data_IF_720324301682
#
_entry.id   IF_720324301682
#
_cell.length_a   1.000
_cell.length_b   1.000
_cell.length_c   1.000
_cell.angle_alpha   90.00
_cell.angle_beta   90.00
_cell.angle_gamma   90.00
#
_symmetry.space_group_name_H-M   'P 1'
#
loop_
_entity.id
_entity.type
_entity.pdbx_description
1 polymer ?
#
# COMPACT_ATOMS: atom_id res chain seq x y z
N UNK A 1 -7.74 17.55 11.76
CA UNK A 1 -9.58 17.64 11.85
C UNK A 1 -9.55 18.07 10.57
N UNK A 2 -8.86 18.61 10.05
CA UNK A 2 -9.64 19.15 8.44
C UNK A 2 -9.32 18.20 7.66
N UNK A 3 -8.27 17.16 7.41
CA UNK A 3 -8.97 16.14 6.54
C UNK A 3 -10.37 15.04 6.57
N UNK A 4 -10.56 14.88 8.07
CA UNK A 4 -11.52 13.98 8.45
C UNK A 4 -12.73 14.64 7.81
N UNK A 5 -12.85 15.83 8.37
CA UNK A 5 -13.97 16.98 7.85
C UNK A 5 -13.63 16.76 6.38
N UNK A 6 -12.93 17.00 5.76
CA UNK A 6 -12.82 16.73 4.41
C UNK A 6 -13.52 15.49 3.42
N UNK A 7 -12.85 14.37 4.07
CA UNK A 7 -13.24 13.00 3.10
C UNK A 7 -14.63 12.68 4.10
N UNK A 8 -15.24 13.05 5.09
CA UNK A 8 -16.53 12.87 5.50
C UNK A 8 -17.36 13.40 4.51
N UNK A 9 -17.46 14.92 4.55
CA UNK A 9 -18.25 15.56 3.56
C UNK A 9 -18.31 14.94 2.27
N UNK A 10 -17.17 14.69 1.66
CA UNK A 10 -16.83 13.78 0.31
C UNK A 10 -17.70 13.15 0.20
N UNK A 11 -17.59 11.65 0.75
CA UNK A 11 -18.16 10.86 1.13
C UNK A 11 -19.82 10.57 1.49
N UNK A 12 -20.01 11.69 2.18
CA UNK A 12 -21.36 12.15 2.80
C UNK A 12 -21.39 11.32 4.13
N UNK A 13 -20.36 11.51 5.03
CA UNK A 13 -20.40 10.16 6.53
C UNK A 13 -19.93 11.61 7.38
N UNK A 14 -19.92 10.92 8.36
CA UNK A 14 -19.76 12.27 9.67
C UNK A 14 -19.33 11.39 10.94
N UNK A 15 -18.23 10.98 10.36
CA UNK A 15 -17.19 9.55 11.66
C UNK A 15 -16.58 10.92 12.55
N UNK A 16 -16.41 10.31 13.73
CA UNK A 16 -15.54 11.11 15.25
C UNK A 16 -14.36 9.92 14.72
N UNK A 17 -13.33 10.47 15.50
CA UNK A 17 -12.30 9.17 15.93
C UNK A 17 -12.24 9.79 17.49
N UNK A 18 -11.88 8.99 18.20
CA UNK A 18 -12.15 8.19 19.57
C UNK A 18 -10.64 9.07 19.57
N UNK A 19 -10.48 8.92 21.09
CA UNK A 19 -9.08 9.55 21.75
C UNK A 19 -8.37 8.79 21.57
N UNK A 20 -8.14 7.79 22.01
CA UNK A 20 -6.73 6.73 21.49
C UNK A 20 -6.21 6.75 19.62
N UNK A 21 -7.40 7.09 19.25
CA UNK A 21 -7.12 6.81 17.50
C UNK A 21 -6.31 8.48 17.18
N UNK A 22 -6.58 9.38 18.36
CA UNK A 22 -5.88 10.44 17.40
C UNK A 22 -4.83 10.64 18.31
N UNK A 23 -4.37 9.76 19.69
CA UNK A 23 -3.03 9.66 20.41
C UNK A 23 -2.17 8.84 19.25
N UNK A 24 -2.56 7.79 18.54
CA UNK A 24 -2.19 7.16 17.28
C UNK A 24 -1.38 8.14 15.92
N UNK A 25 -2.41 8.74 16.19
CA UNK A 25 -1.94 9.46 14.39
C UNK A 25 -0.98 10.75 15.03
N UNK A 26 -1.13 11.05 16.63
CA UNK A 26 -0.13 11.62 16.89
C UNK A 26 1.55 11.12 17.43
N UNK A 27 1.38 10.11 17.86
CA UNK A 27 2.41 9.13 18.02
C UNK A 27 2.78 8.84 16.71
N UNK A 28 2.48 8.71 15.66
CA UNK A 28 2.93 8.49 14.28
C UNK A 28 4.06 9.00 13.78
N UNK A 29 5.20 9.12 13.32
CA UNK A 29 6.32 9.81 13.05
C UNK A 29 6.39 9.97 11.40
N UNK A 30 5.39 10.11 10.41
CA UNK A 30 4.93 10.06 9.09
C UNK A 30 6.08 10.26 8.21
N UNK A 31 7.01 9.16 8.04
CA UNK A 31 8.10 9.21 7.30
C UNK A 31 7.47 9.84 5.64
N UNK A 32 6.73 9.84 5.27
CA UNK A 32 6.16 10.13 4.32
C UNK A 32 5.30 11.55 3.92
N UNK A 33 5.44 12.75 4.79
CA UNK A 33 4.83 13.36 4.90
C UNK A 33 2.99 13.66 5.17
N UNK A 34 2.56 14.73 4.83
CA UNK A 34 1.22 14.93 4.91
C UNK A 34 0.47 14.48 4.29
N UNK A 35 0.72 14.18 2.84
CA UNK A 35 0.27 13.26 2.03
C UNK A 35 0.02 11.39 2.84
N UNK A 36 0.59 11.26 3.41
CA UNK A 36 0.26 9.87 4.28
C UNK A 36 -0.81 9.80 5.51
N UNK A 37 -0.81 11.10 5.71
CA UNK A 37 -1.87 11.42 6.79
C UNK A 37 -2.97 11.32 5.85
N UNK A 38 -3.17 12.10 4.98
CA UNK A 38 -4.13 12.59 3.99
C UNK A 38 -4.57 11.05 3.53
N UNK A 39 -3.73 10.10 3.18
CA UNK A 39 -4.38 8.61 2.49
C UNK A 39 -4.81 8.19 3.63
N UNK A 40 -4.19 7.66 5.28
CA UNK A 40 -4.33 7.02 5.99
C UNK A 40 -6.37 7.64 6.85
N UNK A 41 -5.99 8.41 6.51
CA UNK A 41 -7.25 9.50 6.95
C UNK A 41 -8.83 9.48 5.79
N UNK A 42 -8.69 9.36 4.22
CA UNK A 42 -9.20 8.78 3.21
C UNK A 42 -9.35 7.59 3.52
N UNK A 43 -8.52 6.46 3.88
CA UNK A 43 -9.16 4.93 4.04
C UNK A 43 -10.11 4.78 5.01
N UNK A 44 -9.31 5.30 6.46
CA UNK A 44 -10.58 5.46 7.35
C UNK A 44 -11.85 5.61 7.22
N UNK A 45 -12.42 6.68 6.71
CA UNK A 45 -13.16 7.30 6.17
C UNK A 45 -14.45 6.16 5.59
N UNK A 46 -13.36 5.51 4.36
CA UNK A 46 -13.84 4.80 3.49
C UNK A 46 -14.40 3.56 4.36
N UNK A 47 -13.50 2.75 5.06
CA UNK A 47 -13.51 1.81 5.58
C UNK A 47 -14.18 1.05 6.54
N UNK A 48 -14.17 2.57 7.33
CA UNK A 48 -14.93 2.50 8.57
C UNK A 48 -16.40 2.03 8.18
N UNK A 49 -17.56 1.20 9.08
CA UNK A 49 -18.61 1.45 8.78
C UNK A 49 -19.22 2.21 10.25
N UNK A 50 -18.36 1.96 11.37
CA UNK A 50 -18.79 2.42 12.84
C UNK A 50 -18.72 4.16 12.44
N UNK A 51 -19.53 4.85 13.33
CA UNK A 51 -19.47 6.00 13.14
C UNK A 51 -18.26 6.49 14.05
N UNK A 52 -17.72 6.03 14.82
CA UNK A 52 -16.50 6.11 16.00
C UNK A 52 -15.06 5.45 15.22
N UNK A 53 -14.21 6.08 14.11
CA UNK A 53 -13.24 5.58 13.89
C UNK A 53 -12.47 5.31 15.54
N UNK A 54 -12.01 4.05 15.71
CA UNK A 54 -11.43 3.45 17.05
C UNK A 54 -10.21 2.51 16.56
N UNK A 55 -8.81 2.83 17.23
CA UNK A 55 -7.56 2.36 16.66
C UNK A 55 -7.80 1.29 16.06
N UNK A 56 -8.57 0.23 16.45
CA UNK A 56 -8.70 -1.03 15.60
C UNK A 56 -9.20 -0.99 13.90
N UNK A 57 -9.79 -0.02 13.37
CA UNK A 57 -9.77 0.57 12.02
C UNK A 57 -8.42 0.85 11.37
N UNK A 58 -6.97 1.52 12.06
CA UNK A 58 -6.28 1.61 11.38
C UNK A 58 -5.86 0.49 10.81
N UNK A 59 -4.88 1.00 9.90
CA UNK A 59 -3.98 -0.28 9.20
C UNK A 59 -2.96 -1.01 10.42
N UNK A 60 -3.04 -1.92 9.91
CA UNK A 60 -1.80 -2.65 11.20
C UNK A 60 -0.23 -2.24 11.31
N UNK A 61 0.07 -1.75 10.10
CA UNK A 61 1.08 -0.71 10.75
C UNK A 61 1.36 0.51 11.86
N UNK A 62 -0.13 0.84 12.41
CA UNK A 62 0.07 1.46 13.53
C UNK A 62 0.29 0.81 14.87
N UNK A 63 -0.20 -0.45 14.66
CA UNK A 63 -0.31 -1.25 15.70
C UNK A 63 1.14 -2.04 16.10
N UNK A 64 1.85 -2.18 15.08
CA UNK A 64 3.60 -2.23 15.34
C UNK A 64 4.15 -1.26 16.38
N UNK A 65 4.06 -1.60 18.13
CA UNK A 65 4.82 -1.17 18.83
C UNK A 65 6.55 -1.66 18.69
N UNK A 66 7.33 -0.77 18.48
CA UNK A 66 8.89 -0.66 18.48
C UNK A 66 9.86 -2.00 18.89
N UNK A 67 9.35 -3.24 18.38
CA UNK A 67 9.64 -4.46 19.02
C UNK A 67 10.02 -5.55 18.11
N UNK A 68 11.25 -5.13 17.95
CA UNK A 68 12.21 -6.51 16.99
C UNK A 68 11.88 -5.90 15.50
N UNK A 69 13.51 -5.82 14.82
CA UNK A 69 13.56 -6.12 13.52
C UNK A 69 12.92 -5.43 12.84
N UNK A 70 13.75 -3.94 12.00
CA UNK A 70 13.45 -3.43 11.17
C UNK A 70 13.16 -4.14 9.41
N UNK A 71 13.04 -5.63 8.99
CA UNK A 71 13.16 -6.20 8.10
C UNK A 71 11.97 -6.81 6.96
N UNK A 72 11.22 -6.94 8.23
CA UNK A 72 10.20 -7.87 7.30
C UNK A 72 8.74 -7.74 6.87
N UNK A 73 8.60 -5.98 7.42
CA UNK A 73 6.98 -5.50 7.02
C UNK A 73 7.39 -4.41 6.14
N UNK A 74 8.24 -4.35 4.69
CA UNK A 74 8.36 -3.12 4.57
C UNK A 74 7.48 -3.42 3.04
N UNK A 75 6.63 -2.08 3.51
CA UNK A 75 6.09 -1.50 2.32
C UNK A 75 4.69 -1.38 1.87
N UNK A 76 3.56 -1.26 2.30
CA UNK A 76 2.39 -0.58 1.99
C UNK A 76 2.37 1.06 1.53
N UNK A 77 3.14 1.73 1.00
CA UNK A 77 3.50 2.71 0.53
C UNK A 77 3.18 3.21 -1.34
N UNK A 78 2.48 2.29 -1.73
CA UNK A 78 2.42 2.58 -3.16
C UNK A 78 1.15 2.20 -3.69
N UNK A 79 1.01 3.45 -4.66
CA UNK A 79 -0.41 2.98 -4.90
C UNK A 79 -1.17 1.96 -5.84
N UNK A 80 -2.11 1.66 -6.58
CA UNK A 80 -2.36 0.29 -6.70
C UNK A 80 -1.36 -0.26 -8.04
N UNK A 81 -1.41 1.24 -8.92
CA UNK A 81 -0.53 0.89 -10.26
C UNK A 81 0.94 0.71 -9.76
N UNK A 82 1.53 1.32 -9.00
CA UNK A 82 2.86 0.99 -8.11
C UNK A 82 3.27 -0.80 -7.52
N UNK A 83 1.66 -0.95 -7.17
CA UNK A 83 2.02 -2.13 -6.22
C UNK A 83 2.37 -3.05 -7.58
N UNK A 84 0.98 -2.94 -8.54
CA UNK A 84 1.33 -3.99 -9.77
C UNK A 84 2.29 -3.99 -10.59
N UNK A 85 3.22 -2.99 -10.50
CA UNK A 85 4.37 -2.61 -11.41
C UNK A 85 5.70 -3.18 -10.62
N UNK A 86 5.60 -3.28 -8.71
CA UNK A 86 6.72 -4.25 -8.34
C UNK A 86 6.16 -5.69 -8.24
N UNK A 87 4.81 -5.80 -8.83
CA UNK A 87 4.38 -7.31 -8.61
C UNK A 87 4.91 -7.88 -10.34
N UNK A 88 4.75 -6.89 -11.31
CA UNK A 88 5.12 -7.08 -12.43
C UNK A 88 6.35 -7.35 -12.69
N UNK A 89 7.15 -6.64 -12.09
CA UNK A 89 8.87 -6.71 -12.24
C UNK A 89 9.41 -8.01 -10.96
N UNK A 90 8.66 -8.45 -10.20
CA UNK A 90 9.08 -9.34 -8.93
C UNK A 90 8.72 -10.55 -10.13
N UNK A 91 7.34 -11.09 -10.43
CA UNK A 91 6.85 -11.80 -11.17
C UNK A 91 8.13 -12.36 -12.36
N UNK A 92 8.53 -10.98 -13.11
CA UNK A 92 9.07 -11.23 -14.16
C UNK A 92 10.78 -11.74 -13.97
N UNK A 93 11.33 -11.34 -13.05
CA UNK A 93 12.61 -11.05 -13.04
C UNK A 93 12.43 -12.45 -12.18
N UNK A 94 11.73 -13.15 -11.89
CA UNK A 94 11.75 -14.96 -10.91
C UNK A 94 11.77 -15.40 -11.99
N UNK A 95 11.00 -15.24 -12.89
CA UNK A 95 10.85 -16.67 -14.12
C UNK A 95 11.82 -16.25 -15.12
N UNK A 96 12.52 -15.12 -15.26
CA UNK A 96 13.64 -14.73 -16.17
C UNK A 96 14.61 -15.67 -15.59
N UNK A 97 15.49 -15.23 -14.51
CA UNK A 97 16.40 -15.76 -13.65
C UNK A 97 15.71 -17.78 -13.97
N UNK A 98 14.97 -18.03 -13.54
CA UNK A 98 14.27 -19.55 -13.81
C UNK A 98 14.72 -20.52 -14.89
N UNK A 99 14.24 -19.48 -16.26
CA UNK A 99 14.57 -20.00 -17.47
C UNK A 99 15.45 -19.45 -18.07
N UNK A 100 16.43 -20.28 -19.12
CA UNK A 100 17.06 -20.25 -20.05
C UNK A 100 17.04 -19.40 -21.01
N UNK A 101 15.48 -19.03 -21.43
CA UNK A 101 15.43 -18.21 -22.76
C UNK A 101 14.05 -17.45 -23.18
N UNK A 102 14.09 -16.48 -23.56
CA UNK A 102 12.93 -15.78 -23.50
C UNK A 102 11.66 -16.07 -24.35
N UNK A 103 11.93 -17.02 -24.37
CA UNK A 103 10.92 -18.21 -25.11
C UNK A 103 10.17 -18.57 -23.75
N UNK A 104 11.22 -19.63 -22.89
CA UNK A 104 10.48 -20.57 -22.06
C UNK A 104 9.75 -19.60 -21.17
N UNK A 105 10.16 -17.92 -20.77
CA UNK A 105 9.54 -17.18 -20.05
C UNK A 105 8.43 -16.67 -20.51
N UNK A 106 8.67 -16.89 -21.22
CA UNK A 106 6.84 -16.12 -22.11
C UNK A 106 6.09 -17.07 -22.03
N UNK A 107 6.71 -18.72 -21.88
CA UNK A 107 5.78 -19.84 -22.07
C UNK A 107 5.23 -19.97 -20.35
N UNK A 108 6.17 -20.01 -19.60
CA UNK A 108 5.90 -19.49 -18.14
C UNK A 108 4.89 -19.12 -17.49
N UNK A 109 5.02 -17.70 -17.82
CA UNK A 109 4.20 -16.97 -17.66
C UNK A 109 2.81 -16.35 -18.38
N UNK A 110 2.61 -17.32 -19.30
CA UNK A 110 1.22 -17.20 -19.96
C UNK A 110 1.58 -15.80 -21.01
N UNK A 111 2.48 -15.31 -21.35
CA UNK A 111 2.72 -14.19 -22.47
C UNK A 111 3.54 -14.03 -23.79
N UNK A 112 2.97 -13.66 -24.39
CA UNK A 112 4.12 -13.26 -25.75
C UNK A 112 5.36 -12.77 -25.94
N UNK A 113 6.40 -13.65 -26.46
CA UNK A 113 7.56 -13.54 -26.86
C UNK A 113 7.69 -12.02 -26.76
N UNK A 114 7.10 -10.77 -27.72
CA UNK A 114 7.04 -9.81 -27.46
C UNK A 114 6.77 -8.82 -26.27
N UNK A 115 6.17 -9.53 -25.76
CA UNK A 115 6.15 -8.70 -23.91
C UNK A 115 6.93 -8.90 -23.12
N UNK A 116 7.71 -10.38 -23.06
CA UNK A 116 8.55 -10.16 -22.74
C UNK A 116 9.73 -9.82 -23.12
N UNK A 117 10.42 -9.24 -24.23
CA UNK A 117 10.92 -7.97 -24.73
C UNK A 117 11.18 -7.14 -24.20
N UNK A 118 9.76 -6.48 -23.83
CA UNK A 118 9.49 -5.36 -23.72
C UNK A 118 9.65 -4.96 -22.32
N UNK A 119 9.16 -6.30 -21.11
CA UNK A 119 9.61 -6.77 -19.73
C UNK A 119 11.04 -6.48 -19.28
N UNK A 120 11.81 -7.20 -20.17
CA UNK A 120 13.38 -7.41 -20.24
C UNK A 120 13.99 -6.20 -20.25
N UNK A 121 13.58 -5.12 -21.47
CA UNK A 121 13.96 -3.85 -21.59
C UNK A 121 13.88 -2.73 -20.50
N UNK A 122 12.33 -3.01 -19.68
CA UNK A 122 11.93 -2.34 -18.61
C UNK A 122 12.63 -2.72 -17.00
N UNK A 123 13.29 -3.85 -16.95
CA UNK A 123 12.94 -4.08 -15.79
C UNK A 123 15.13 -5.07 -15.31
N UNK A 124 15.50 -5.16 -16.90
CA UNK A 124 16.77 -5.59 -16.22
C UNK A 124 17.87 -5.06 -17.60
#
# INVERSE_FOLDING_TARGET
MHYLKHYDNKYNFNHRLSGDSVDKLLAYPWPGNIRELQNVIENLVVTTLDHVIEPRHFPYQFFEEQSGSLQEVENFPLNFNERVKAYEKLLFTKAYYQNSSTYKVGKALGISQSKVMRLKKKYL
#
